data_IF_156701895256
#
_entry.id   IF_156701895256
#
_cell.length_a   1.000
_cell.length_b   1.000
_cell.length_c   1.000
_cell.angle_alpha   90.00
_cell.angle_beta   90.00
_cell.angle_gamma   90.00
#
_symmetry.space_group_name_H-M   'P 1'
#
loop_
_entity.id
_entity.type
_entity.pdbx_description
1 polymer ?
#
# COMPACT_ATOMS: atom_id res chain seq x y z
N UNK A 1 46.40 -28.09 -4.38
CA UNK A 1 45.42 -27.14 -3.72
C UNK A 1 46.34 -26.01 -3.43
N UNK A 2 46.17 -24.97 -3.92
CA UNK A 2 46.94 -23.77 -4.08
C UNK A 2 45.60 -22.99 -3.49
N UNK A 3 45.82 -21.86 -1.80
CA UNK A 3 44.87 -21.33 -1.82
C UNK A 3 45.36 -19.80 -2.26
N UNK A 4 44.90 -19.53 -3.67
CA UNK A 4 44.57 -17.80 -4.31
C UNK A 4 44.66 -16.92 -2.30
N UNK A 5 45.47 -16.23 -2.31
CA UNK A 5 45.19 -15.05 -0.87
C UNK A 5 44.63 -13.47 -1.77
N UNK A 6 43.45 -13.62 -1.38
CA UNK A 6 43.04 -12.00 -1.94
C UNK A 6 44.07 -11.21 -1.40
N UNK A 7 44.73 -9.98 -2.07
CA UNK A 7 45.12 -9.02 -1.20
C UNK A 7 44.33 -8.08 -1.21
N UNK A 8 44.09 -7.55 0.10
CA UNK A 8 43.25 -6.53 0.78
C UNK A 8 44.11 -5.37 -0.02
N UNK A 9 43.34 -4.42 -0.98
CA UNK A 9 44.36 -2.91 -1.69
C UNK A 9 43.79 -2.25 -0.40
N UNK A 10 44.58 -1.28 0.19
CA UNK A 10 44.42 -0.40 0.71
C UNK A 10 44.29 0.79 0.41
N UNK A 11 43.72 2.00 1.23
CA UNK A 11 42.90 3.11 1.17
C UNK A 11 43.44 4.02 0.34
N UNK A 12 44.95 4.10 -0.50
CA UNK A 12 46.03 4.51 -0.69
C UNK A 12 46.00 3.91 -2.39
N UNK A 13 45.77 3.38 -3.13
CA UNK A 13 45.35 2.89 -4.51
C UNK A 13 45.16 4.47 -5.30
N UNK A 14 45.93 4.31 -6.18
CA UNK A 14 45.81 5.71 -6.90
C UNK A 14 45.44 5.50 -7.97
N UNK A 15 44.28 4.47 -8.02
CA UNK A 15 43.08 4.24 -9.39
C UNK A 15 41.82 4.55 -9.06
N UNK A 16 41.47 4.78 -7.45
CA UNK A 16 40.56 5.61 -7.07
C UNK A 16 40.26 6.89 -6.52
N UNK A 17 40.37 7.77 -7.61
CA UNK A 17 40.41 9.11 -7.65
C UNK A 17 38.84 9.58 -7.61
N UNK A 18 37.79 9.87 -6.50
CA UNK A 18 36.54 10.14 -6.32
C UNK A 18 36.73 11.65 -7.23
N UNK A 19 35.82 11.51 -8.41
CA UNK A 19 35.44 12.91 -8.73
C UNK A 19 34.83 13.65 -7.96
N UNK A 20 35.52 15.83 -7.76
CA UNK A 20 34.98 16.26 -7.06
C UNK A 20 33.71 16.74 -7.71
N UNK A 21 32.69 17.19 -6.96
CA UNK A 21 31.10 17.21 -7.05
C UNK A 21 31.54 18.77 -8.33
N UNK A 22 32.60 19.29 -8.52
CA UNK A 22 32.83 20.01 -9.50
C UNK A 22 33.03 18.90 -11.06
N UNK A 23 33.41 17.95 -11.12
CA UNK A 23 33.49 17.17 -11.94
C UNK A 23 32.02 16.11 -12.24
N UNK A 24 31.75 15.74 -11.45
CA UNK A 24 29.95 14.90 -11.64
C UNK A 24 29.02 16.13 -12.09
N UNK A 25 29.32 18.19 -11.82
CA UNK A 25 28.31 18.72 -12.46
C UNK A 25 28.95 18.63 -13.85
N UNK A 26 30.42 19.27 -13.88
CA UNK A 26 30.08 18.98 -15.30
C UNK A 26 30.43 18.26 -16.42
N UNK A 27 30.30 16.74 -16.13
CA UNK A 27 30.25 15.40 -16.91
C UNK A 27 28.80 15.49 -17.00
N UNK A 28 28.06 15.61 -16.07
CA UNK A 28 25.87 15.39 -16.27
C UNK A 28 25.90 17.01 -16.90
N UNK A 29 26.42 17.53 -17.06
CA UNK A 29 26.21 18.94 -18.08
C UNK A 29 26.74 18.33 -20.11
N UNK A 30 27.83 17.85 -19.89
CA UNK A 30 27.75 16.88 -21.07
C UNK A 30 27.45 16.01 -21.42
N UNK A 31 26.99 15.27 -20.36
CA UNK A 31 25.91 14.21 -21.16
C UNK A 31 24.45 13.99 -21.59
N UNK A 32 23.82 15.58 -20.93
CA UNK A 32 22.65 16.21 -21.09
C UNK A 32 23.11 16.75 -22.55
N UNK A 33 24.42 17.46 -22.94
CA UNK A 33 24.21 18.10 -24.29
C UNK A 33 24.20 17.04 -25.01
N UNK A 34 25.05 15.57 -25.01
CA UNK A 34 25.40 14.74 -25.77
C UNK A 34 24.08 14.26 -26.22
N UNK A 35 23.11 13.96 -25.14
CA UNK A 35 21.75 13.04 -25.15
C UNK A 35 21.26 13.71 -26.55
N UNK A 36 21.09 15.18 -26.22
CA UNK A 36 20.71 16.42 -27.43
C UNK A 36 21.31 15.76 -29.11
N UNK A 37 21.93 15.91 -29.10
CA UNK A 37 22.95 15.62 -30.59
C UNK A 37 22.48 14.31 -31.23
N UNK A 38 22.11 13.53 -30.36
CA UNK A 38 22.36 12.20 -30.35
C UNK A 38 20.59 11.46 -30.91
N UNK A 39 20.33 12.11 -30.75
CA UNK A 39 18.74 12.13 -31.62
C UNK A 39 17.49 11.35 -30.44
N UNK A 40 17.87 10.86 -29.32
CA UNK A 40 17.22 10.50 -28.39
C UNK A 40 15.74 11.85 -28.19
N UNK A 41 14.77 11.29 -28.53
CA UNK A 41 13.79 11.52 -28.36
C UNK A 41 13.33 12.32 -26.85
N UNK A 42 12.78 13.95 -26.80
CA UNK A 42 12.64 14.17 -25.12
C UNK A 42 12.10 13.29 -24.39
N UNK A 43 12.30 12.41 -23.17
CA UNK A 43 11.35 11.87 -22.14
C UNK A 43 10.09 11.87 -22.39
N UNK A 44 9.53 10.69 -22.88
CA UNK A 44 8.04 11.44 -22.70
C UNK A 44 7.38 11.95 -21.88
N UNK A 45 6.71 13.37 -22.24
CA UNK A 45 6.23 14.08 -21.66
C UNK A 45 5.59 13.36 -20.18
N UNK A 46 5.99 13.56 -18.95
CA UNK A 46 5.22 12.61 -17.74
C UNK A 46 3.74 13.54 -18.03
N UNK A 47 2.56 12.17 -18.20
CA UNK A 47 1.35 12.28 -18.28
C UNK A 47 1.04 13.47 -16.93
N UNK A 48 0.46 14.08 -17.18
CA UNK A 48 -0.66 15.34 -16.72
C UNK A 48 -1.12 14.27 -15.30
N UNK A 49 -0.97 14.76 -14.05
CA UNK A 49 -1.01 14.05 -12.57
C UNK A 49 -2.21 13.68 -12.95
N UNK A 50 -3.12 12.23 -12.96
CA UNK A 50 -4.68 12.45 -13.28
C UNK A 50 -5.17 12.94 -11.81
N UNK A 51 -6.34 13.70 -11.64
CA UNK A 51 -7.04 13.78 -10.70
C UNK A 51 -7.25 13.03 -9.64
N UNK A 52 -7.94 12.98 -8.22
CA UNK A 52 -8.27 12.49 -7.64
C UNK A 52 -10.16 11.87 -7.85
N UNK A 53 -10.36 10.52 -7.84
CA UNK A 53 -12.18 11.28 -7.91
C UNK A 53 -12.55 11.26 -6.65
N UNK A 54 -14.23 11.85 -6.44
CA UNK A 54 -14.46 12.23 -5.52
C UNK A 54 -14.57 11.67 -4.10
N UNK A 55 -14.93 10.50 -4.11
CA UNK A 55 -14.80 9.84 -3.06
C UNK A 55 -13.46 9.97 -2.06
N UNK A 56 -12.44 9.91 -3.21
CA UNK A 56 -10.77 10.23 -2.54
C UNK A 56 -10.71 11.76 -2.22
N UNK A 57 -11.28 12.72 -2.71
CA UNK A 57 -10.63 14.10 -2.83
C UNK A 57 -10.36 14.74 -1.36
N UNK A 58 -10.34 14.39 -0.07
CA UNK A 58 -9.85 14.40 0.93
C UNK A 58 -8.73 13.96 0.97
N UNK A 59 -8.04 13.08 0.10
CA UNK A 59 -6.73 12.12 0.57
C UNK A 59 -5.61 13.55 -0.24
N UNK A 60 -4.22 13.47 0.69
CA UNK A 60 -3.51 14.29 -0.01
C UNK A 60 -2.94 13.83 -1.49
N UNK A 61 -3.13 14.81 -2.52
CA UNK A 61 -3.14 14.09 -3.44
C UNK A 61 -1.68 13.84 -4.46
N UNK A 62 -0.54 14.98 -3.73
CA UNK A 62 0.88 15.27 -4.15
C UNK A 62 1.26 13.56 -3.39
N UNK A 63 0.72 13.21 -2.63
CA UNK A 63 1.10 11.91 -2.38
C UNK A 63 1.14 10.43 -2.23
N UNK A 64 -0.28 10.83 -4.18
CA UNK A 64 -0.92 9.89 -4.76
C UNK A 64 -0.30 9.87 -6.14
N UNK A 65 0.22 8.35 -6.53
CA UNK A 65 0.28 8.07 -7.99
C UNK A 65 -1.48 7.71 -7.91
N UNK A 66 -2.17 7.83 -9.10
CA UNK A 66 -3.46 7.55 -9.09
C UNK A 66 -2.91 6.82 -10.95
N UNK A 67 -3.63 5.15 -10.71
CA UNK A 67 -3.62 4.53 -11.58
C UNK A 67 -5.15 4.38 -12.19
N UNK A 68 -5.89 4.48 -11.42
CA UNK A 68 -7.40 4.52 -11.87
C UNK A 68 -8.28 5.19 -11.28
N UNK A 69 -9.77 5.32 -11.33
CA UNK A 69 -10.37 5.53 -10.02
C UNK A 69 -10.67 4.98 -8.77
N UNK A 70 -10.25 3.23 -9.09
CA UNK A 70 -10.38 2.30 -7.70
C UNK A 70 -8.86 2.35 -7.25
N UNK A 71 -7.71 2.92 -7.85
CA UNK A 71 -6.60 2.07 -7.32
C UNK A 71 -5.32 3.32 -7.49
N UNK A 72 -4.86 4.23 -6.47
CA UNK A 72 -4.31 4.53 -5.73
C UNK A 72 -2.87 4.08 -5.07
N UNK A 73 -1.64 4.80 -5.71
CA UNK A 73 -0.50 4.24 -4.78
C UNK A 73 0.24 5.37 -3.71
N UNK A 74 0.19 4.76 -2.73
CA UNK A 74 0.96 6.03 -2.20
C UNK A 74 2.78 5.95 -2.73
N UNK A 75 3.06 7.10 -2.91
CA UNK A 75 4.69 7.86 -3.42
C UNK A 75 5.03 7.03 -2.14
N UNK A 76 6.60 6.60 -3.09
CA UNK A 76 7.57 6.06 -2.09
C UNK A 76 7.47 7.23 -0.84
N UNK A 77 8.00 8.16 -1.60
CA UNK A 77 8.52 9.46 -0.58
C UNK A 77 7.59 9.83 0.63
N UNK A 78 6.09 9.58 0.17
CA UNK A 78 5.34 10.00 0.99
C UNK A 78 4.73 9.15 2.14
N UNK A 79 4.68 7.93 2.14
CA UNK A 79 4.58 6.90 2.58
C UNK A 79 5.21 6.86 4.39
N UNK A 80 5.85 8.05 4.92
CA UNK A 80 6.56 8.94 6.00
C UNK A 80 7.39 8.30 6.45
N UNK A 81 7.81 9.18 7.43
CA UNK A 81 8.77 8.53 8.51
C UNK A 81 8.71 8.63 9.72
N UNK A 82 7.46 8.00 9.89
CA UNK A 82 6.27 7.82 10.80
C UNK A 82 6.04 5.77 10.91
N UNK A 83 5.88 5.19 12.35
CA UNK A 83 5.72 4.17 12.06
C UNK A 83 4.47 3.62 11.35
N UNK A 84 3.57 4.38 11.60
CA UNK A 84 1.90 4.51 11.25
C UNK A 84 1.83 5.64 10.01
N UNK A 85 1.05 5.38 8.72
CA UNK A 85 0.71 5.55 7.39
C UNK A 85 -0.62 6.40 7.70
N UNK A 86 -0.63 7.67 7.52
CA UNK A 86 -1.74 8.71 7.79
C UNK A 86 -2.74 8.18 6.60
N UNK A 87 -4.06 8.63 6.82
CA UNK A 87 -5.02 7.89 5.88
C UNK A 87 -5.31 8.77 4.52
N UNK A 88 -4.92 10.11 5.03
CA UNK A 88 -4.86 11.13 3.88
C UNK A 88 -3.82 10.54 2.56
N UNK A 89 -2.65 9.70 3.02
CA UNK A 89 -1.68 9.14 2.14
C UNK A 89 -1.92 7.68 1.52
N UNK A 90 -2.49 7.17 2.68
CA UNK A 90 -2.97 4.89 2.61
C UNK A 90 -3.57 5.04 1.13
N UNK A 91 -2.86 4.23 0.24
CA UNK A 91 -2.92 3.86 -0.60
C UNK A 91 -4.34 3.49 -0.90
N UNK A 92 -5.12 3.07 -2.09
CA UNK A 92 -6.41 2.64 -1.77
C UNK A 92 -6.64 1.38 -3.33
N UNK A 93 -7.27 0.49 -2.75
CA UNK A 93 -7.52 -0.16 -3.59
C UNK A 93 -8.82 -0.73 -3.65
N UNK A 94 -9.39 -1.16 -4.79
CA UNK A 94 -11.26 -1.26 -5.07
C UNK A 94 -11.31 -2.09 -6.01
N UNK A 95 -11.83 -3.61 -6.29
CA UNK A 95 -11.95 -3.78 -7.28
C UNK A 95 -13.78 -3.15 -7.68
N UNK A 96 -14.80 -2.94 -6.94
CA UNK A 96 -15.74 -2.37 -6.72
C UNK A 96 -15.91 -0.79 -6.92
N UNK A 97 -16.70 -0.15 -7.60
CA UNK A 97 -16.56 1.12 -7.33
C UNK A 97 -17.24 1.47 -5.87
N UNK A 98 -17.53 2.87 -5.35
CA UNK A 98 -17.35 3.91 -4.29
C UNK A 98 -18.25 3.05 -3.75
N UNK A 99 -19.20 2.65 -2.53
CA UNK A 99 -20.14 2.51 -2.00
C UNK A 99 -21.03 4.66 -2.21
N UNK A 100 -21.90 4.66 -1.72
CA UNK A 100 -22.60 5.93 -1.26
C UNK A 100 -22.49 6.54 -0.03
N UNK A 101 -22.08 7.49 -0.04
CA UNK A 101 -21.26 8.02 1.63
C UNK A 101 -22.34 8.12 2.41
N UNK A 102 -23.57 7.78 2.02
CA UNK A 102 -24.91 7.73 2.81
C UNK A 102 -24.56 6.32 3.90
N UNK A 103 -23.82 5.63 3.34
CA UNK A 103 -23.23 4.01 4.32
C UNK A 103 -22.33 4.81 5.62
N UNK A 104 -21.33 5.80 5.67
CA UNK A 104 -21.06 6.02 6.92
C UNK A 104 -21.78 7.54 7.50
N UNK A 105 -22.75 7.65 7.14
CA UNK A 105 -23.84 8.42 7.93
C UNK A 105 -24.11 8.26 9.09
N UNK A 106 -24.73 7.01 9.65
CA UNK A 106 -24.64 6.24 11.03
C UNK A 106 -24.43 4.84 10.54
N UNK A 107 -22.85 4.75 10.91
CA UNK A 107 -21.84 3.36 11.10
C UNK A 107 -22.83 2.40 12.29
N UNK A 108 -23.09 3.10 13.18
CA UNK A 108 -23.48 1.62 14.64
C UNK A 108 -24.65 0.81 14.16
N UNK A 109 -25.38 1.61 13.20
CA UNK A 109 -26.52 0.64 12.67
C UNK A 109 -26.47 -0.64 11.43
N UNK A 110 -25.09 -0.03 10.92
CA UNK A 110 -24.76 -1.58 9.56
C UNK A 110 -24.47 -3.01 10.58
N UNK A 111 -25.34 -3.49 9.85
CA UNK A 111 -25.61 -5.27 10.48
C UNK A 111 -24.63 -6.21 9.64
N UNK A 112 -23.81 -6.61 10.65
CA UNK A 112 -22.91 -7.81 10.51
C UNK A 112 -24.21 -9.49 11.01
N UNK A 113 -23.88 -9.84 9.84
CA UNK A 113 -24.62 -11.74 10.17
C UNK A 113 -23.19 -12.47 10.40
N UNK A 114 -23.71 -13.26 11.55
CA UNK A 114 -22.50 -13.81 12.34
C UNK A 114 -23.29 -15.37 12.15
N UNK A 115 -22.72 -16.25 11.43
CA UNK A 115 -23.17 -17.74 11.04
C UNK A 115 -21.69 -18.76 10.91
N UNK A 116 -22.15 -20.19 11.49
CA UNK A 116 -21.36 -21.08 11.88
C UNK A 116 -20.66 -21.05 13.41
N UNK A 117 -21.55 -20.32 14.08
CA UNK A 117 -21.54 -19.97 15.63
C UNK A 117 -22.81 -21.41 15.95
N UNK A 118 -22.79 -21.21 17.16
CA UNK A 118 -23.84 -22.18 17.88
C UNK A 118 -25.04 -21.34 18.44
N UNK A 119 -24.94 -20.27 18.22
CA UNK A 119 -26.05 -19.58 18.11
C UNK A 119 -26.29 -18.00 17.33
N UNK A 120 -25.86 -18.49 16.19
CA UNK A 120 -26.01 -17.68 14.84
C UNK A 120 -27.18 -16.31 15.25
N UNK A 121 -26.33 -15.27 14.70
CA UNK A 121 -27.09 -13.94 15.08
C UNK A 121 -26.88 -12.96 14.10
N UNK A 122 -27.36 -11.76 13.58
CA UNK A 122 -27.00 -10.42 12.92
C UNK A 122 -26.76 -9.40 14.09
N UNK A 123 -25.65 -8.78 14.00
CA UNK A 123 -25.64 -7.79 15.05
C UNK A 123 -24.95 -6.37 14.63
N UNK A 124 -25.58 -5.11 15.19
CA UNK A 124 -24.94 -3.85 14.30
C UNK A 124 -23.54 -3.60 15.09
N UNK A 125 -22.87 -2.36 14.14
CA UNK A 125 -21.59 -2.27 14.74
C UNK A 125 -21.70 -1.42 16.14
N UNK A 126 -22.74 -0.95 16.19
CA UNK A 126 -23.00 -0.85 17.51
C UNK A 126 -22.88 -1.95 18.85
N UNK A 127 -23.55 -2.64 18.39
CA UNK A 127 -23.60 -4.05 19.30
C UNK A 127 -22.37 -4.68 19.64
N UNK A 128 -21.58 -4.71 18.31
CA UNK A 128 -20.24 -5.14 18.14
C UNK A 128 -19.12 -4.23 19.53
N UNK A 129 -19.43 -2.37 18.92
CA UNK A 129 -18.64 -2.06 20.53
C UNK A 129 -18.88 -2.43 21.72
N UNK A 130 -20.08 -2.93 21.94
CA UNK A 130 -20.09 -3.28 23.51
C UNK A 130 -19.57 -4.49 23.88
N UNK A 131 -19.02 -5.39 23.28
CA UNK A 131 -18.49 -6.35 23.49
C UNK A 131 -16.70 -6.05 23.84
N UNK A 132 -16.62 -5.01 23.80
CA UNK A 132 -14.99 -4.07 23.56
C UNK A 132 -14.46 -4.24 22.70
N UNK A 133 -13.67 -3.04 22.77
CA UNK A 133 -12.76 -2.65 21.33
C UNK A 133 -11.03 -3.04 21.96
N UNK A 134 -9.78 -3.61 20.86
CA UNK A 134 -8.86 -3.31 20.69
C UNK A 134 -8.34 -2.82 20.00
N UNK A 135 -7.29 -2.34 20.35
CA UNK A 135 -6.54 -1.28 18.94
C UNK A 135 -4.93 -2.29 18.68
N UNK A 136 -5.18 -2.49 17.62
CA UNK A 136 -3.47 -3.09 17.09
C UNK A 136 -3.05 -2.60 15.43
N UNK A 137 -1.56 -2.26 15.97
CA UNK A 137 -1.09 -1.48 14.31
C UNK A 137 -0.42 -3.03 13.42
N UNK A 138 -1.03 -3.14 12.53
CA UNK A 138 -0.33 -3.76 11.36
C UNK A 138 -0.31 -3.51 9.87
N UNK A 139 0.69 -3.91 9.12
CA UNK A 139 0.72 -3.71 7.83
C UNK A 139 -0.55 -4.17 7.16
N UNK A 140 -1.19 -3.35 5.99
CA UNK A 140 -1.94 -3.52 5.10
C UNK A 140 -0.98 -3.18 3.82
N UNK A 141 -1.21 -4.70 2.91
CA UNK A 141 -0.39 -4.48 1.57
C UNK A 141 -1.13 -5.22 0.98
N UNK A 142 -1.64 -4.59 -0.31
CA UNK A 142 -1.35 -5.39 -1.63
C UNK A 142 -0.83 -6.62 -1.88
N UNK A 143 -1.44 -7.77 -2.38
CA UNK A 143 -0.57 -8.75 -2.81
C UNK A 143 0.00 -8.59 -4.12
N UNK A 144 -0.26 -7.48 -4.98
CA UNK A 144 0.25 -6.82 -6.32
C UNK A 144 1.36 -5.72 -5.96
N UNK A 145 1.51 -5.46 -4.69
CA UNK A 145 2.52 -4.86 -4.23
C UNK A 145 3.50 -5.19 -5.42
N UNK A 146 4.63 -4.01 -5.54
CA UNK A 146 5.82 -4.76 -6.70
C UNK A 146 5.39 -5.31 -7.86
N UNK A 147 4.45 -5.30 -8.24
CA UNK A 147 4.30 -5.65 -9.71
C UNK A 147 4.78 -5.32 -10.70
N UNK A 148 4.92 -3.73 -11.10
CA UNK A 148 5.55 -3.25 -12.02
C UNK A 148 7.13 -3.41 -11.94
N UNK A 149 7.61 -4.24 -10.89
CA UNK A 149 9.43 -4.74 -10.93
C UNK A 149 9.55 -5.94 -12.04
N UNK A 150 7.96 -6.46 -12.42
CA UNK A 150 8.75 -7.81 -13.28
C UNK A 150 8.80 -7.84 -14.37
N UNK A 151 9.59 -8.06 -15.22
CA UNK A 151 10.09 -7.91 -16.61
C UNK A 151 8.58 -8.73 -17.71
N UNK A 152 8.32 -9.53 -17.12
CA UNK A 152 7.13 -10.18 -18.00
C UNK A 152 5.73 -9.35 -18.12
N UNK A 153 5.94 -8.10 -17.47
CA UNK A 153 4.57 -7.35 -17.49
C UNK A 153 3.01 -8.10 -16.70
N UNK A 154 3.21 -8.63 -15.22
CA UNK A 154 2.27 -9.52 -14.79
C UNK A 154 0.62 -8.21 -15.30
N UNK A 155 -0.35 -8.89 -15.39
CA UNK A 155 -1.54 -8.22 -15.47
C UNK A 155 -2.03 -7.79 -14.21
N UNK A 156 -2.94 -6.48 -14.06
CA UNK A 156 -3.19 -5.73 -13.43
C UNK A 156 -2.72 -4.31 -12.65
N UNK A 157 -3.12 -3.69 -11.80
CA UNK A 157 -2.65 -3.03 -11.59
C UNK A 157 -0.59 -2.85 -11.83
N UNK A 158 -0.62 -2.06 -12.10
CA UNK A 158 1.58 -1.85 -12.06
C UNK A 158 2.18 -0.85 -10.57
N UNK A 159 1.70 -1.77 -9.26
CA UNK A 159 2.35 -1.23 -8.55
C UNK A 159 3.91 -1.30 -8.25
N UNK A 160 4.41 0.01 -7.89
CA UNK A 160 5.39 0.28 -7.19
C UNK A 160 5.87 -0.04 -6.10
N UNK A 161 5.89 0.13 -4.90
CA UNK A 161 6.26 -0.20 -3.30
C UNK A 161 4.85 0.81 -2.54
N UNK A 162 4.22 1.37 -3.42
CA UNK A 162 3.29 2.48 -2.68
C UNK A 162 2.02 1.50 -2.08
N UNK A 163 1.90 0.60 -2.77
CA UNK A 163 0.61 -0.07 -2.02
C UNK A 163 0.99 -0.99 -0.55
N UNK A 164 1.08 -0.62 -0.02
CA UNK A 164 1.05 -0.75 1.20
C UNK A 164 1.18 -0.01 2.55
N UNK A 165 0.92 -0.11 3.44
CA UNK A 165 1.13 1.25 4.87
C UNK A 165 0.76 0.60 6.12
N UNK A 166 1.71 0.49 7.19
CA UNK A 166 1.43 0.55 8.21
C UNK A 166 0.19 0.91 8.98
N UNK A 167 -1.14 0.55 9.64
CA UNK A 167 -2.25 1.12 9.93
C UNK A 167 -2.85 0.55 11.56
N UNK A 168 -3.31 1.68 12.22
CA UNK A 168 -4.05 1.35 13.60
C UNK A 168 -5.23 0.63 13.28
N UNK A 169 -5.72 -0.43 13.59
CA UNK A 169 -7.02 -1.05 13.38
C UNK A 169 -7.80 -1.21 14.78
N UNK A 170 -8.92 -0.80 15.15
CA UNK A 170 -9.71 -0.21 16.08
C UNK A 170 -10.72 -0.94 16.25
N UNK A 171 -10.79 -2.36 16.76
CA UNK A 171 -12.64 -3.11 16.81
C UNK A 171 -12.32 -4.06 18.35
N UNK A 172 -13.49 -4.72 17.93
CA UNK A 172 -13.69 -6.22 18.57
C UNK A 172 -12.75 -7.21 18.04
N UNK A 173 -12.20 -8.26 18.97
CA UNK A 173 -11.33 -8.85 18.57
C UNK A 173 -12.79 -10.32 17.95
N UNK A 174 -12.46 -10.88 16.47
CA UNK A 174 -13.21 -11.85 16.06
C UNK A 174 -13.39 -12.91 17.33
N UNK A 175 -12.36 -13.26 17.82
CA UNK A 175 -12.48 -14.65 19.42
C UNK A 175 -13.48 -14.36 20.01
N UNK A 176 -13.96 -12.70 20.39
CA UNK A 176 -14.78 -12.25 21.68
C UNK A 176 -15.92 -12.55 20.97
N UNK A 177 -16.76 -12.35 19.44
CA UNK A 177 -17.61 -12.46 18.96
C UNK A 177 -18.24 -13.70 18.71
N UNK A 178 -17.20 -14.72 18.59
CA UNK A 178 -17.43 -16.18 18.64
C UNK A 178 -17.73 -16.66 19.81
N UNK A 179 -16.98 -16.18 20.81
CA UNK A 179 -16.97 -17.07 21.95
C UNK A 179 -18.37 -16.45 23.15
N UNK A 180 -18.51 -15.12 22.72
CA UNK A 180 -20.36 -14.61 22.98
C UNK A 180 -20.96 -15.53 22.22
N UNK A 181 -20.89 -16.12 20.76
CA UNK A 181 -21.88 -16.73 20.66
C UNK A 181 -22.56 -18.43 20.31
N UNK A 182 -21.51 -18.65 21.36
CA UNK A 182 -21.15 -19.67 21.89
C UNK A 182 -20.04 -21.04 21.55
N UNK A 183 -19.32 -20.19 20.80
CA UNK A 183 -18.35 -20.69 19.93
C UNK A 183 -18.85 -21.25 18.44
N UNK A 184 -17.50 -21.85 17.75
CA UNK A 184 -17.54 -22.36 16.44
C UNK A 184 -18.87 -23.87 16.73
N UNK A 185 -19.81 -24.06 16.06
CA UNK A 185 -20.06 -24.96 15.11
C UNK A 185 -19.06 -26.39 15.20
N UNK A 186 -18.78 -27.42 15.54
CA UNK A 186 -18.25 -28.67 15.68
C UNK A 186 -17.91 -28.87 13.67
N UNK A 187 -16.07 -28.94 13.71
CA UNK A 187 -15.72 -28.68 12.04
C UNK A 187 -15.08 -27.77 11.49
N UNK A 188 -15.44 -26.68 11.91
CA UNK A 188 -15.41 -25.36 11.58
C UNK A 188 -13.81 -25.48 11.90
N UNK A 189 -13.24 -25.06 10.49
CA UNK A 189 -11.60 -24.65 10.29
C UNK A 189 -11.13 -23.94 9.28
N UNK A 190 -12.39 -22.85 8.83
CA UNK A 190 -12.09 -21.70 8.67
C UNK A 190 -13.22 -20.78 8.75
N UNK A 191 -12.51 -19.30 8.39
CA UNK A 191 -13.60 -18.37 8.23
C UNK A 191 -13.26 -17.32 7.33
N UNK A 192 -14.60 -17.10 6.78
CA UNK A 192 -14.96 -16.16 5.35
C UNK A 192 -15.76 -14.93 5.56
N UNK A 193 -15.72 -14.41 5.11
CA UNK A 193 -16.19 -12.88 5.26
C UNK A 193 -16.79 -12.31 3.56
N UNK A 194 -18.11 -11.69 3.53
CA UNK A 194 -18.26 -11.30 1.85
C UNK A 194 -19.15 -9.69 2.45
N UNK A 195 -18.22 -9.25 1.34
CA UNK A 195 -18.62 -7.42 1.58
C UNK A 195 -20.40 -7.37 1.85
N UNK A 196 -20.83 -6.18 1.77
CA UNK A 196 -22.34 -5.83 1.90
C UNK A 196 -22.73 -4.64 0.55
N UNK A 197 -21.56 -5.38 -0.69
CA UNK A 197 -21.66 -4.45 -1.80
C UNK A 197 -22.35 -5.65 -3.24
N UNK A 198 -22.76 -6.90 -2.64
CA UNK A 198 -22.96 -7.97 -3.37
C UNK A 198 -24.27 -7.65 -3.91
#
# INVERSE_FOLDING_TARGET
MKQETALMRGPNDPGLQNPTRRTLLLGSAGAMAAVSVLGFTPLAKADEPKSLPDYAAWKERNALIVHSTNTMETQRGAIGNGVITASDRLFVRNNLPAPPASVTDNPDVWEVRIEGVKNPRTLTVGDLKQMGVTTVASVLQCSGNGRAFFPHGASGTQWSVGAAGCVMWTGVPLKDVVEALGGPVDGTRYITATGGES
#
